data_IF_304097975213
#
_entry.id   IF_304097975213
#
_cell.length_a   1.000
_cell.length_b   1.000
_cell.length_c   1.000
_cell.angle_alpha   90.00
_cell.angle_beta   90.00
_cell.angle_gamma   90.00
#
_symmetry.space_group_name_H-M   'P 1'
#
loop_
_entity.id
_entity.type
_entity.pdbx_description
1 polymer ?
#
# COMPACT_ATOMS: atom_id res chain seq x y z
N UNK A 1 3.21 1.53 16.21
CA UNK A 1 3.96 2.92 15.88
C UNK A 1 4.67 3.49 14.44
N UNK A 2 4.52 4.52 13.93
CA UNK A 2 5.47 4.48 12.68
C UNK A 2 6.30 5.20 12.95
N UNK A 3 7.93 4.66 12.41
CA UNK A 3 8.89 5.75 12.31
C UNK A 3 9.22 7.18 12.15
N UNK A 4 7.83 7.63 11.87
CA UNK A 4 7.61 9.04 11.02
C UNK A 4 7.16 9.94 11.51
N UNK A 5 5.92 9.64 13.05
CA UNK A 5 5.43 10.59 13.24
C UNK A 5 5.09 9.61 15.06
N UNK A 6 5.73 8.95 15.44
CA UNK A 6 6.11 8.22 16.52
C UNK A 6 4.29 7.88 17.38
N UNK A 7 3.32 7.43 16.56
CA UNK A 7 2.07 7.63 17.36
C UNK A 7 1.77 6.15 17.14
N UNK A 8 1.11 5.38 17.54
CA UNK A 8 0.61 3.92 17.14
C UNK A 8 -1.14 4.13 17.07
N UNK A 9 -1.04 3.43 15.56
CA UNK A 9 -2.34 2.97 15.56
C UNK A 9 -3.37 2.11 16.73
N UNK A 10 -4.55 2.42 17.18
CA UNK A 10 -4.91 1.60 18.48
C UNK A 10 -6.34 0.88 17.80
N UNK A 11 -7.17 0.37 17.82
CA UNK A 11 -8.55 -0.63 17.71
C UNK A 11 -9.48 0.43 17.68
N UNK A 12 -9.35 1.54 18.53
CA UNK A 12 -10.36 2.77 17.53
C UNK A 12 -9.71 3.21 16.06
N UNK A 13 -9.05 2.72 15.50
CA UNK A 13 -8.85 3.15 14.29
C UNK A 13 -9.29 1.54 13.41
N UNK A 14 -9.17 0.73 14.13
CA UNK A 14 -8.99 -0.78 13.31
C UNK A 14 -9.94 -1.35 13.34
N UNK A 15 -10.93 -1.44 14.37
CA UNK A 15 -12.43 -1.16 14.70
C UNK A 15 -12.56 -3.09 14.73
N UNK A 16 -11.61 -3.68 15.31
CA UNK A 16 -11.20 -5.13 14.99
C UNK A 16 -12.41 -5.78 15.70
N UNK A 17 -13.11 -7.35 14.87
CA UNK A 17 -14.04 -7.56 15.63
C UNK A 17 -13.55 -8.85 17.07
N UNK A 18 -13.08 -8.51 17.56
CA UNK A 18 -12.37 -8.89 18.76
C UNK A 18 -13.46 -9.97 19.25
N UNK A 19 -14.59 -9.97 19.18
CA UNK A 19 -15.46 -11.01 19.97
C UNK A 19 -15.23 -12.26 19.22
N UNK A 20 -15.22 -12.33 17.40
CA UNK A 20 -14.95 -13.36 16.91
C UNK A 20 -13.38 -13.73 16.87
N UNK A 21 -12.31 -13.22 16.77
CA UNK A 21 -11.29 -13.07 17.21
C UNK A 21 -10.87 -14.02 18.17
N UNK A 22 -11.21 -13.43 19.51
CA UNK A 22 -10.79 -14.29 20.93
C UNK A 22 -11.32 -15.67 20.59
N UNK A 23 -12.40 -15.95 19.66
CA UNK A 23 -13.13 -17.07 19.65
C UNK A 23 -12.28 -18.39 18.62
N UNK A 24 -11.57 -17.71 17.94
CA UNK A 24 -10.38 -18.39 16.29
C UNK A 24 -11.54 -18.17 15.41
N UNK A 25 -12.55 -17.32 14.87
CA UNK A 25 -13.17 -17.53 13.87
C UNK A 25 -12.45 -17.07 12.67
N UNK A 26 -10.93 -16.09 12.88
CA UNK A 26 -10.32 -15.95 11.86
C UNK A 26 -8.69 -16.96 12.04
N UNK A 27 -9.05 -17.63 12.55
CA UNK A 27 -7.73 -18.70 12.79
C UNK A 27 -7.75 -20.09 12.34
N UNK A 28 -6.84 -20.78 11.64
CA UNK A 28 -6.75 -22.06 10.80
C UNK A 28 -7.51 -23.40 11.88
N UNK A 29 -8.35 -23.96 11.57
CA UNK A 29 -8.78 -25.04 12.61
C UNK A 29 -7.76 -25.64 13.32
N UNK A 30 -6.50 -25.43 12.74
CA UNK A 30 -5.77 -26.86 13.48
C UNK A 30 -5.47 -25.56 14.83
N UNK A 31 -5.29 -24.66 15.10
CA UNK A 31 -4.95 -23.57 16.22
C UNK A 31 -6.13 -23.75 17.24
N UNK A 32 -6.98 -23.97 16.43
CA UNK A 32 -8.55 -24.19 17.29
C UNK A 32 -8.26 -25.26 18.25
N UNK A 33 -8.01 -26.46 17.43
CA UNK A 33 -7.92 -27.51 17.73
C UNK A 33 -6.25 -28.19 19.02
N UNK A 34 -4.97 -26.98 18.53
CA UNK A 34 -3.85 -27.30 19.45
C UNK A 34 -4.70 -26.38 20.64
N UNK A 35 -5.74 -25.17 20.53
CA UNK A 35 -5.77 -24.04 21.55
C UNK A 35 -6.86 -24.95 22.78
N UNK A 36 -7.79 -26.11 22.37
CA UNK A 36 -8.48 -26.64 22.78
C UNK A 36 -7.43 -28.01 23.76
N UNK A 37 -7.30 -28.15 23.28
CA UNK A 37 -6.39 -29.46 23.59
C UNK A 37 -5.43 -28.73 24.85
N UNK A 38 -4.55 -28.20 24.59
CA UNK A 38 -3.58 -27.13 25.71
C UNK A 38 -4.41 -26.49 26.75
N UNK A 39 -5.90 -26.10 26.87
CA UNK A 39 -6.48 -25.79 27.61
C UNK A 39 -6.57 -26.89 28.78
N UNK A 40 -7.40 -27.89 27.78
CA UNK A 40 -7.68 -29.31 28.56
C UNK A 40 -6.78 -30.01 28.98
N UNK A 41 -5.44 -29.91 28.90
CA UNK A 41 -4.39 -30.06 29.20
C UNK A 41 -3.73 -29.10 30.71
N UNK A 42 -3.86 -28.33 30.36
CA UNK A 42 -3.65 -27.31 31.89
C UNK A 42 -5.08 -28.04 33.10
N UNK A 43 -6.11 -28.09 32.37
CA UNK A 43 -7.27 -27.98 33.39
C UNK A 43 -7.37 -29.37 34.17
N UNK A 44 -6.29 -30.39 33.39
CA UNK A 44 -6.11 -31.52 34.23
C UNK A 44 -4.55 -31.78 34.74
N UNK A 45 -4.08 -30.59 35.09
CA UNK A 45 -2.72 -30.60 35.30
C UNK A 45 -1.76 -31.37 34.28
N UNK A 46 -2.13 -31.76 33.41
CA UNK A 46 -0.76 -32.25 32.50
C UNK A 46 0.44 -31.85 33.02
N UNK A 47 1.48 -32.91 32.98
CA UNK A 47 2.64 -32.56 33.08
C UNK A 47 3.19 -33.01 31.98
N UNK A 48 4.57 -33.19 31.36
CA UNK A 48 4.79 -33.88 29.67
C UNK A 48 5.29 -35.29 30.32
N UNK A 49 4.75 -35.99 29.92
CA UNK A 49 5.18 -37.81 29.99
C UNK A 49 5.24 -38.58 29.11
N UNK A 50 5.81 -37.69 27.94
CA UNK A 50 6.36 -38.07 26.29
C UNK A 50 8.07 -38.80 26.61
N UNK A 51 8.25 -39.63 25.58
CA UNK A 51 9.58 -40.13 25.53
C UNK A 51 10.61 -39.92 24.40
N UNK A 52 10.15 -39.09 24.07
CA UNK A 52 11.00 -38.21 22.92
C UNK A 52 11.23 -36.90 22.59
N UNK A 53 11.56 -36.41 23.82
CA UNK A 53 12.01 -35.11 23.99
C UNK A 53 13.35 -34.29 23.35
N UNK A 54 13.24 -33.26 22.58
CA UNK A 54 14.29 -33.19 22.03
C UNK A 54 15.06 -31.80 23.22
N UNK A 55 14.90 -31.83 24.60
CA UNK A 55 15.47 -31.10 25.60
C UNK A 55 17.27 -31.98 25.94
N UNK A 56 18.22 -30.25 26.04
CA UNK A 56 19.29 -30.85 25.70
C UNK A 56 19.55 -32.09 27.47
N UNK A 57 20.55 -32.59 27.17
CA UNK A 57 21.30 -33.64 28.13
C UNK A 57 21.55 -32.51 29.55
N UNK A 58 20.98 -33.26 30.68
CA UNK A 58 21.05 -33.19 31.74
C UNK A 58 19.25 -32.14 32.12
N UNK A 59 18.39 -31.56 31.36
CA UNK A 59 17.51 -30.82 31.72
C UNK A 59 16.00 -32.26 31.79
N UNK A 60 15.61 -31.90 32.65
CA UNK A 60 14.81 -33.04 32.99
C UNK A 60 13.65 -32.81 32.29
N UNK A 61 12.58 -33.99 31.49
CA UNK A 61 11.43 -33.38 30.79
C UNK A 61 9.64 -33.52 32.32
N UNK A 62 10.49 -34.17 33.15
CA UNK A 62 9.57 -34.35 34.64
C UNK A 62 9.06 -32.72 35.05
N UNK A 63 7.82 -32.58 35.15
CA UNK A 63 7.03 -31.34 35.79
C UNK A 63 6.87 -30.23 34.90
N UNK A 64 7.17 -30.49 33.35
CA UNK A 64 6.87 -29.75 32.67
C UNK A 64 5.48 -29.28 32.25
N UNK A 65 4.38 -28.52 32.24
CA UNK A 65 3.03 -27.92 32.41
C UNK A 65 3.19 -27.86 31.30
N UNK A 66 2.58 -28.54 30.08
CA UNK A 66 2.60 -28.10 28.61
C UNK A 66 1.36 -27.45 28.11
N UNK A 67 0.42 -27.92 28.52
CA UNK A 67 -0.64 -26.35 28.12
C UNK A 67 -0.71 -25.46 28.64
N UNK A 68 0.49 -24.78 30.14
CA UNK A 68 0.91 -23.77 30.42
C UNK A 68 2.21 -23.32 30.03
N UNK A 69 3.00 -23.65 28.99
CA UNK A 69 3.95 -23.83 28.51
C UNK A 69 4.39 -22.75 28.07
N UNK A 70 5.09 -21.62 28.58
CA UNK A 70 5.81 -20.19 27.77
C UNK A 70 6.74 -20.34 27.16
N UNK A 71 6.29 -19.96 25.81
CA UNK A 71 7.45 -19.58 24.46
C UNK A 71 7.74 -18.51 23.80
N UNK A 72 9.16 -18.12 23.33
CA UNK A 72 9.28 -16.96 22.59
C UNK A 72 8.95 -17.60 21.07
N UNK A 73 8.31 -16.75 20.41
CA UNK A 73 7.75 -16.91 19.16
C UNK A 73 7.96 -15.70 18.44
N UNK A 74 8.43 -15.77 17.21
CA UNK A 74 8.76 -14.78 16.66
C UNK A 74 7.96 -15.11 14.96
N UNK A 75 7.90 -13.56 15.04
CA UNK A 75 6.86 -13.38 12.88
C UNK A 75 7.97 -12.79 12.12
N UNK A 76 8.20 -13.02 10.74
CA UNK A 76 9.23 -12.71 9.90
C UNK A 76 8.99 -13.19 8.59
N UNK A 77 9.08 -12.10 7.77
CA UNK A 77 8.81 -12.29 6.30
C UNK A 77 9.92 -12.85 5.73
N UNK A 78 9.99 -14.34 4.88
CA UNK A 78 10.19 -14.39 3.89
C UNK A 78 10.35 -14.00 2.21
N UNK A 79 10.12 -12.93 1.78
CA UNK A 79 10.41 -11.91 0.72
C UNK A 79 12.00 -11.88 0.72
N UNK A 80 12.45 -12.23 -0.41
CA UNK A 80 14.13 -12.29 -0.47
C UNK A 80 14.01 -10.62 -1.03
N UNK A 81 15.67 -10.00 -0.16
CA UNK A 81 15.68 -8.29 -0.95
C UNK A 81 15.11 -7.69 0.72
N UNK A 82 14.92 -6.35 0.25
CA UNK A 82 14.58 -5.36 1.47
C UNK A 82 12.80 -5.74 1.14
N UNK A 83 12.44 -5.38 2.66
CA UNK A 83 10.36 -5.32 2.88
C UNK A 83 10.51 -4.28 3.73
N UNK A 84 9.53 -3.19 3.19
CA UNK A 84 9.25 -2.20 3.90
C UNK A 84 7.81 -3.36 5.05
N UNK A 85 8.08 -2.65 6.16
CA UNK A 85 7.18 -3.67 6.97
C UNK A 85 6.22 -2.97 7.42
N UNK A 86 4.71 -3.12 6.90
CA UNK A 86 3.65 -2.01 7.36
C UNK A 86 3.00 -3.64 7.93
N UNK A 87 1.93 -3.03 9.15
CA UNK A 87 0.61 -4.03 9.87
C UNK A 87 0.91 -4.06 11.12
N UNK A 88 2.05 -3.69 12.01
CA UNK A 88 2.28 -4.02 13.27
C UNK A 88 1.72 -3.65 14.07
N UNK A 89 1.29 -2.70 14.10
CA UNK A 89 0.22 -1.93 14.85
C UNK A 89 -0.65 -2.36 15.00
N UNK A 90 -1.55 -3.17 13.84
CA UNK A 90 -3.05 -3.95 13.81
C UNK A 90 -2.53 -5.40 14.46
N UNK A 91 -1.35 -6.17 14.06
CA UNK A 91 -0.99 -7.32 14.98
C UNK A 91 -0.67 -6.94 16.48
N UNK A 92 -0.17 -6.08 16.93
CA UNK A 92 -0.13 -5.78 18.52
C UNK A 92 -1.60 -5.13 18.96
N UNK A 93 -2.56 -4.59 18.10
CA UNK A 93 -3.72 -4.69 18.54
C UNK A 93 -4.35 -5.61 18.87
N UNK A 94 -4.56 -6.87 18.18
CA UNK A 94 -4.89 -8.06 18.07
C UNK A 94 -4.31 -9.03 19.25
N UNK A 95 -3.10 -8.60 19.12
CA UNK A 95 -2.40 -9.46 20.42
C UNK A 95 -2.86 -9.20 22.03
N UNK A 96 -3.08 -7.51 22.11
CA UNK A 96 -3.52 -6.42 23.21
C UNK A 96 -4.79 -7.08 23.48
N UNK A 97 -5.65 -7.31 22.66
CA UNK A 97 -7.19 -7.43 23.03
C UNK A 97 -7.50 -8.56 23.23
N UNK A 98 -7.01 -9.43 22.22
CA UNK A 98 -7.53 -11.08 21.94
C UNK A 98 -6.61 -12.07 22.93
N UNK A 99 -5.43 -11.97 23.37
CA UNK A 99 -4.25 -12.76 24.16
C UNK A 99 -5.60 -12.93 25.30
N UNK A 100 -5.73 -14.02 25.62
CA UNK A 100 -5.93 -14.73 26.68
C UNK A 100 -7.27 -16.18 26.52
N UNK A 101 -8.05 -16.47 27.41
CA UNK A 101 -8.96 -17.57 27.43
C UNK A 101 -10.06 -17.52 27.78
N UNK A 102 -11.32 -18.33 27.48
CA UNK A 102 -12.71 -18.11 28.38
C UNK A 102 -12.84 -19.20 29.49
N UNK A 103 -12.86 -18.58 30.28
CA UNK A 103 -13.60 -19.37 31.62
C UNK A 103 -15.13 -19.42 31.65
N UNK A 104 -15.86 -20.43 30.98
CA UNK A 104 -17.50 -20.76 30.52
C UNK A 104 -17.62 -19.37 29.38
N UNK A 105 -18.17 -18.36 29.78
CA UNK A 105 -18.87 -17.31 29.11
C UNK A 105 -17.87 -15.90 28.80
N UNK A 106 -16.96 -16.27 30.21
CA UNK A 106 -16.05 -14.65 30.29
C UNK A 106 -14.90 -15.37 29.65
N UNK A 107 -14.33 -13.67 29.26
CA UNK A 107 -13.25 -13.91 28.85
C UNK A 107 -11.99 -13.40 29.37
N UNK A 108 -11.05 -14.08 30.02
CA UNK A 108 -9.99 -13.87 30.32
C UNK A 108 -8.70 -13.36 29.78
N UNK A 109 -8.30 -12.24 30.22
CA UNK A 109 -7.34 -11.68 29.20
C UNK A 109 -5.86 -11.49 29.88
N UNK A 110 -5.48 -11.92 29.12
CA UNK A 110 -3.76 -12.58 29.75
C UNK A 110 -2.71 -11.58 29.03
N UNK A 111 -3.12 -10.53 28.17
CA UNK A 111 -2.00 -9.58 26.97
C UNK A 111 -1.01 -9.30 27.98
N UNK A 112 -1.07 -8.61 29.69
CA UNK A 112 -0.55 -7.84 30.69
C UNK A 112 0.52 -9.15 30.92
N UNK A 113 -0.14 -10.38 30.71
CA UNK A 113 1.01 -11.52 31.03
C UNK A 113 2.32 -11.89 29.89
N UNK A 114 2.10 -11.10 29.00
CA UNK A 114 2.60 -11.38 27.54
C UNK A 114 3.82 -10.37 27.65
N UNK A 115 5.08 -10.94 27.23
CA UNK A 115 6.15 -10.05 26.83
C UNK A 115 6.38 -9.47 25.33
N UNK A 116 6.13 -8.70 24.52
CA UNK A 116 6.00 -8.32 23.20
C UNK A 116 6.77 -7.54 23.18
N UNK A 117 7.65 -7.36 21.57
CA UNK A 117 8.82 -6.48 21.16
C UNK A 117 8.33 -6.54 19.70
N UNK A 118 8.29 -5.61 19.42
CA UNK A 118 8.22 -5.04 17.73
C UNK A 118 8.81 -4.23 17.09
N UNK A 119 9.17 -4.07 16.06
CA UNK A 119 9.71 -3.20 15.11
C UNK A 119 8.61 -1.80 14.97
N UNK A 120 8.60 -1.16 14.44
CA UNK A 120 7.66 0.09 13.88
C UNK A 120 7.21 -0.02 12.36
N UNK A 121 6.50 0.47 11.95
CA UNK A 121 6.04 0.59 10.40
C UNK A 121 6.73 1.31 9.92
N UNK A 122 6.99 1.00 8.67
CA UNK A 122 8.16 1.46 8.10
C UNK A 122 9.53 1.39 8.23
N UNK A 123 9.91 0.63 9.24
CA UNK A 123 11.05 -0.21 9.56
C UNK A 123 11.27 -1.03 8.20
N UNK A 124 12.63 -1.63 7.83
CA UNK A 124 13.01 -1.95 6.72
C UNK A 124 13.57 -3.57 7.50
N UNK A 125 13.32 -4.44 7.15
CA UNK A 125 13.91 -5.84 7.16
C UNK A 125 14.19 -6.63 6.04
N UNK A 126 15.83 -7.08 5.99
CA UNK A 126 16.13 -8.01 4.97
C UNK A 126 15.94 -9.66 4.86
N UNK A 127 16.00 -10.47 4.39
CA UNK A 127 16.12 -11.86 4.06
C UNK A 127 16.92 -11.77 2.56
N UNK A 128 17.75 -12.92 2.98
CA UNK A 128 18.46 -13.31 1.87
C UNK A 128 18.50 -15.14 1.66
N UNK A 129 17.53 -15.46 1.87
CA UNK A 129 17.15 -16.99 1.71
C UNK A 129 17.08 -18.31 2.83
N UNK A 130 18.38 -17.59 3.61
CA UNK A 130 18.60 -18.22 4.97
C UNK A 130 17.50 -18.34 5.85
N UNK A 131 16.91 -19.66 5.71
CA UNK A 131 16.00 -19.43 6.97
C UNK A 131 16.39 -19.63 8.14
N UNK A 132 17.52 -19.58 8.48
CA UNK A 132 18.38 -19.55 9.74
C UNK A 132 18.66 -18.13 10.50
N UNK A 133 18.94 -17.56 9.59
CA UNK A 133 19.12 -15.87 9.21
C UNK A 133 18.13 -15.13 9.37
N UNK A 134 17.18 -15.23 9.84
CA UNK A 134 15.99 -14.28 9.72
C UNK A 134 15.75 -12.62 10.83
N UNK A 135 15.25 -12.17 10.13
CA UNK A 135 15.04 -10.69 11.06
C UNK A 135 13.51 -10.80 11.85
N UNK A 136 13.14 -10.75 12.68
CA UNK A 136 11.44 -10.77 13.28
C UNK A 136 11.54 -9.39 13.25
N UNK A 137 10.10 -9.02 12.92
CA UNK A 137 9.09 -7.83 13.08
C UNK A 137 7.98 -7.89 14.36
N UNK A 138 8.26 -8.55 14.94
CA UNK A 138 7.20 -8.86 16.19
C UNK A 138 8.07 -10.36 16.98
N UNK A 139 8.30 -10.04 18.81
CA UNK A 139 8.86 -11.39 19.28
C UNK A 139 7.32 -11.03 20.60
N UNK A 140 7.18 -12.41 20.66
CA UNK A 140 6.02 -12.34 21.89
C UNK A 140 6.91 -13.69 22.62
N UNK A 141 6.46 -13.24 24.20
CA UNK A 141 6.96 -14.29 25.20
C UNK A 141 5.55 -14.85 25.86
N UNK A 142 5.39 -15.86 26.73
CA UNK A 142 4.29 -15.93 27.26
C UNK A 142 3.53 -17.60 26.94
N UNK A 143 2.41 -17.61 27.82
CA UNK A 143 1.33 -19.29 27.51
C UNK A 143 1.48 -19.01 26.07
N UNK A 144 1.89 -20.27 25.22
CA UNK A 144 1.28 -20.56 24.11
C UNK A 144 0.00 -20.31 23.68
N UNK A 145 -1.08 -20.84 24.39
CA UNK A 145 -2.14 -21.09 24.34
C UNK A 145 -3.28 -19.90 24.28
N UNK A 146 -2.56 -18.80 25.14
CA UNK A 146 -3.30 -17.63 25.40
C UNK A 146 -2.76 -17.05 23.87
N UNK A 147 -2.28 -17.25 23.64
CA UNK A 147 -2.19 -16.13 21.61
C UNK A 147 -2.05 -16.90 20.50
N UNK A 148 -1.84 -18.42 20.23
CA UNK A 148 -1.94 -19.34 19.34
C UNK A 148 -2.62 -18.95 18.30
N UNK A 149 -4.14 -18.62 18.76
CA UNK A 149 -5.47 -18.57 17.35
C UNK A 149 -4.63 -17.50 17.07
N UNK A 150 -3.78 -15.85 17.32
CA UNK A 150 -3.64 -15.00 16.88
C UNK A 150 -2.91 -14.94 15.55
N UNK A 151 -1.66 -16.01 15.42
CA UNK A 151 -0.96 -16.26 14.69
C UNK A 151 -2.03 -16.07 13.05
N UNK A 152 -2.88 -16.84 12.56
CA UNK A 152 -3.58 -16.70 11.31
C UNK A 152 -3.46 -15.31 10.96
N UNK A 153 -4.32 -14.75 11.98
CA UNK A 153 -4.67 -12.78 11.67
C UNK A 153 -3.27 -11.92 11.30
N UNK A 154 -2.62 -11.91 12.80
CA UNK A 154 -1.45 -11.16 12.13
C UNK A 154 -0.56 -11.33 11.51
N UNK A 155 -0.44 -12.95 10.97
CA UNK A 155 0.13 -12.95 9.51
C UNK A 155 -0.74 -12.32 8.19
N UNK A 156 -2.12 -12.72 8.33
CA UNK A 156 -2.24 -11.80 7.01
C UNK A 156 -2.45 -10.45 7.27
N UNK A 157 -2.15 -9.58 8.11
CA UNK A 157 -2.14 -8.28 7.88
C UNK A 157 -0.77 -8.04 7.99
N UNK A 158 0.37 -8.29 8.19
CA UNK A 158 1.48 -8.00 7.93
C UNK A 158 1.95 -8.59 6.46
N UNK A 159 1.44 -9.36 5.68
CA UNK A 159 1.88 -10.31 4.71
C UNK A 159 1.59 -8.99 3.92
N UNK A 160 0.13 -8.60 4.16
CA UNK A 160 -1.00 -7.84 2.68
C UNK A 160 -0.06 -7.06 2.87
N UNK A 161 0.07 -6.05 3.75
CA UNK A 161 0.78 -4.57 4.33
C UNK A 161 1.57 -3.87 3.47
N UNK A 162 2.64 -4.84 4.40
CA UNK A 162 4.14 -5.46 3.89
C UNK A 162 4.50 -5.21 2.20
N UNK A 163 3.40 -6.42 1.47
CA UNK A 163 3.85 -6.50 0.42
C UNK A 163 3.34 -5.46 -0.55
N UNK A 164 1.85 -4.69 -0.23
CA UNK A 164 1.40 -3.50 -0.66
C UNK A 164 3.15 -2.12 -0.30
N UNK A 165 2.91 -1.97 0.96
CA UNK A 165 4.24 -0.91 0.53
C UNK A 165 5.54 -0.95 0.63
N UNK A 166 6.18 -2.06 0.12
CA UNK A 166 7.02 -2.47 -0.88
C UNK A 166 7.10 -2.46 -2.24
N UNK A 167 5.96 -2.88 -2.54
CA UNK A 167 5.33 -2.70 -4.21
C UNK A 167 5.67 -0.99 -4.49
N UNK A 168 4.89 -0.03 -3.52
CA UNK A 168 4.32 1.31 -4.13
C UNK A 168 5.83 2.00 -3.76
N UNK A 169 7.06 1.39 -2.83
CA UNK A 169 8.14 1.83 -2.54
C UNK A 169 8.98 1.78 -3.68
N UNK A 170 9.23 0.33 -4.12
CA UNK A 170 10.08 0.03 -5.62
C UNK A 170 9.44 0.95 -6.63
N UNK A 171 8.04 1.00 -6.77
CA UNK A 171 7.22 2.36 -7.46
C UNK A 171 7.74 3.56 -7.72
N UNK A 172 7.75 4.17 -6.40
CA UNK A 172 8.77 5.39 -6.05
C UNK A 172 9.49 5.29 -6.62
N UNK A 173 10.78 4.67 -5.86
CA UNK A 173 11.98 4.63 -6.85
C UNK A 173 12.19 4.51 -8.36
N UNK A 174 11.77 3.77 -8.40
CA UNK A 174 11.46 3.70 -10.61
C UNK A 174 10.88 4.97 -11.01
N UNK A 175 9.99 6.27 -10.30
CA UNK A 175 9.57 7.33 -10.32
C UNK A 175 10.80 8.11 -10.33
N UNK A 176 11.68 7.99 -10.01
CA UNK A 176 13.17 8.95 -9.34
C UNK A 176 12.28 10.09 -8.88
N UNK A 177 11.01 10.20 -8.27
CA UNK A 177 10.97 11.09 -7.31
C UNK A 177 9.41 12.00 -7.91
N UNK A 178 8.68 11.13 -8.68
CA UNK A 178 7.46 12.01 -9.66
C UNK A 178 6.66 11.05 -8.94
N UNK A 179 5.77 12.16 -8.33
CA UNK A 179 4.39 11.83 -7.86
C UNK A 179 3.79 10.12 -8.28
N UNK A 180 3.42 9.25 -7.60
CA UNK A 180 2.78 7.97 -7.78
C UNK A 180 1.30 8.04 -7.05
N UNK A 181 0.00 8.13 -8.11
CA UNK A 181 -1.35 8.16 -8.28
C UNK A 181 -1.53 6.41 -7.37
N UNK A 182 -2.05 6.28 -5.96
CA UNK A 182 -2.54 4.62 -5.54
C UNK A 182 -4.12 4.18 -6.15
N UNK A 183 -4.09 3.80 -7.65
CA UNK A 183 -5.07 3.22 -7.71
C UNK A 183 -5.80 1.88 -8.13
N UNK A 184 -5.34 0.91 -6.68
CA UNK A 184 -5.23 -0.42 -7.14
C UNK A 184 -6.80 -0.87 -6.64
N UNK A 185 -7.92 0.33 -5.58
CA UNK A 185 -8.71 -0.07 -5.03
C UNK A 185 -9.85 -1.26 -5.28
N UNK A 186 -9.96 -0.82 -6.87
CA UNK A 186 -11.05 -1.61 -7.83
C UNK A 186 -10.26 -3.40 -8.44
N UNK A 187 -8.79 -3.77 -7.80
CA UNK A 187 -8.60 -4.96 -7.80
C UNK A 187 -8.34 -5.90 -6.44
N UNK A 188 -9.65 -5.51 -5.27
CA UNK A 188 -9.65 -6.19 -4.55
C UNK A 188 -11.09 -5.80 -3.55
N UNK A 189 -11.75 -6.68 -2.48
CA UNK A 189 -12.73 -6.28 -1.96
C UNK A 189 -12.78 -4.91 -1.36
N UNK A 190 -13.27 -4.12 -0.52
CA UNK A 190 -13.68 -3.10 -0.13
C UNK A 190 -13.32 -2.51 1.17
N UNK A 191 -13.19 -3.80 1.94
CA UNK A 191 -12.61 -3.95 3.13
C UNK A 191 -11.40 -3.57 3.54
N UNK A 192 -10.57 -4.06 2.84
CA UNK A 192 -9.00 -3.62 2.72
C UNK A 192 -8.42 -2.72 1.92
N UNK A 193 -9.49 -1.87 1.39
CA UNK A 193 -8.75 -0.35 1.31
C UNK A 193 -7.96 0.24 2.07
N UNK A 194 -8.64 0.39 3.62
CA UNK A 194 -7.78 1.46 4.75
C UNK A 194 -6.48 0.79 4.92
N UNK A 195 -6.17 -0.51 5.13
CA UNK A 195 -5.06 -1.31 5.05
C UNK A 195 -3.92 -0.70 4.33
N UNK A 196 -4.63 -1.10 2.94
CA UNK A 196 -3.77 -0.61 1.27
C UNK A 196 -3.17 0.57 1.33
N UNK A 197 -4.06 1.64 1.68
CA UNK A 197 -3.56 2.87 1.93
C UNK A 197 -2.97 3.80 2.93
N UNK A 198 -3.45 3.36 4.06
CA UNK A 198 -2.04 2.85 5.02
C UNK A 198 -0.90 2.25 4.53
N UNK A 199 -1.03 1.46 3.99
CA UNK A 199 0.23 0.81 3.60
C UNK A 199 0.94 1.95 2.41
N UNK A 200 0.48 2.33 1.81
CA UNK A 200 0.64 3.53 0.37
C UNK A 200 1.50 4.22 1.40
N UNK A 201 0.64 5.30 2.24
CA UNK A 201 1.16 6.22 2.86
C UNK A 201 2.65 6.00 3.86
N UNK A 202 2.56 4.77 4.25
CA UNK A 202 3.77 4.48 5.03
C UNK A 202 5.50 4.11 4.23
N UNK A 203 4.80 3.35 3.14
CA UNK A 203 5.80 3.60 1.50
C UNK A 203 6.07 4.75 0.99
N UNK A 204 5.27 5.99 0.58
CA UNK A 204 5.56 7.29 0.59
C UNK A 204 6.62 7.92 1.77
N UNK A 205 6.09 7.83 2.66
CA UNK A 205 7.25 8.78 4.18
C UNK A 205 8.23 7.54 4.11
N UNK A 206 8.47 6.49 4.11
CA UNK A 206 9.76 6.27 3.65
C UNK A 206 10.70 6.34 2.67
N UNK A 207 10.28 6.57 1.61
CA UNK A 207 10.80 7.04 0.26
C UNK A 207 11.01 8.36 0.34
N UNK A 208 10.13 9.42 0.90
CA UNK A 208 10.59 10.45 1.48
C UNK A 208 11.78 10.50 2.22
N UNK A 209 11.80 9.96 3.54
CA UNK A 209 12.96 9.49 4.45
C UNK A 209 14.53 9.41 3.81
N UNK A 210 14.00 8.13 2.62
CA UNK A 210 15.40 7.34 2.38
C UNK A 210 15.68 8.27 1.24
N UNK A 211 15.06 9.06 0.70
CA UNK A 211 15.62 9.57 -0.52
C UNK A 211 15.63 11.55 -0.45
N UNK A 212 15.37 11.98 0.53
CA UNK A 212 15.23 13.78 1.19
C UNK A 212 14.52 14.21 -0.01
N UNK A 213 12.78 13.83 -0.19
CA UNK A 213 11.80 14.33 -0.64
C UNK A 213 10.52 14.60 0.37
N UNK A 214 9.94 15.16 -0.08
CA UNK A 214 8.49 15.62 0.11
C UNK A 214 7.42 15.26 -0.56
N UNK A 215 6.94 14.26 -1.26
CA UNK A 215 5.68 13.98 -2.07
C UNK A 215 4.75 13.74 -1.12
N UNK A 216 3.63 14.67 -1.39
CA UNK A 216 2.62 14.24 -1.15
C UNK A 216 1.85 13.30 -1.58
N UNK A 217 0.90 12.50 -0.98
CA UNK A 217 0.31 11.37 -0.46
C UNK A 217 -1.33 11.54 -1.51
N UNK A 218 -1.47 10.41 -2.38
CA UNK A 218 -2.59 10.42 -3.22
C UNK A 218 -3.47 9.10 -3.58
N UNK A 219 -4.06 8.82 -2.82
CA UNK A 219 -5.13 7.95 -3.06
C UNK A 219 -6.17 8.13 -3.54
N UNK A 220 -7.16 6.65 -4.04
CA UNK A 220 -8.24 7.08 -5.00
C UNK A 220 -9.52 7.06 -4.19
N UNK A 221 -9.64 6.56 -3.24
CA UNK A 221 -10.86 6.42 -2.33
C UNK A 221 -10.84 6.97 -1.09
N UNK A 222 -11.88 7.34 -0.18
CA UNK A 222 -11.32 8.04 1.18
C UNK A 222 -11.36 7.02 2.02
N UNK A 223 -11.39 5.55 2.03
CA UNK A 223 -11.93 4.48 2.66
C UNK A 223 -9.95 4.02 2.79
N UNK A 224 -9.17 4.36 1.67
CA UNK A 224 -7.94 4.34 1.90
C UNK A 224 -7.19 5.64 2.44
N UNK A 225 -7.88 6.46 3.03
CA UNK A 225 -7.50 7.43 3.85
C UNK A 225 -7.49 7.63 5.56
N UNK A 226 -8.35 6.53 5.78
CA UNK A 226 -9.71 5.91 6.81
C UNK A 226 -8.55 5.63 7.96
N UNK A 227 -7.15 5.22 7.92
CA UNK A 227 -6.38 5.01 9.19
C UNK A 227 -5.03 6.06 9.36
N UNK A 228 -5.29 6.92 8.33
CA UNK A 228 -4.17 8.30 8.28
C UNK A 228 -4.73 9.88 8.28
N UNK A 229 -6.23 9.90 7.90
CA UNK A 229 -7.01 10.81 7.71
C UNK A 229 -6.50 11.88 6.45
N UNK A 230 -6.43 10.58 5.33
CA UNK A 230 -6.76 10.75 4.05
C UNK A 230 -7.62 11.48 3.21
N UNK A 231 -7.80 11.78 2.51
CA UNK A 231 -8.37 11.97 1.66
C UNK A 231 -8.78 11.57 0.06
N UNK A 232 -9.59 10.87 -0.63
CA UNK A 232 -9.71 10.51 -2.21
C UNK A 232 -9.27 11.40 -3.07
N UNK A 233 -8.02 11.18 -4.00
CA UNK A 233 -8.51 12.06 -5.08
C UNK A 233 -8.86 11.36 -6.46
N UNK A 234 -8.92 12.12 -7.56
CA UNK A 234 -9.63 11.29 -8.51
C UNK A 234 -9.50 12.41 -10.07
N UNK A 235 -9.77 12.04 -11.25
CA UNK A 235 -9.69 12.49 -12.16
C UNK A 235 -10.93 12.11 -13.58
N UNK A 236 -11.52 12.74 -13.87
CA UNK A 236 -12.50 12.52 -14.90
C UNK A 236 -12.63 10.49 -15.27
N UNK A 237 -13.93 9.75 -15.25
CA UNK A 237 -13.49 9.09 -15.28
C UNK A 237 -14.00 8.37 -17.47
N UNK A 238 -13.83 7.48 -17.84
CA UNK A 238 -14.66 7.11 -19.32
C UNK A 238 -16.22 7.33 -19.54
N UNK A 239 -16.64 6.74 -18.18
CA UNK A 239 -18.28 7.02 -17.89
C UNK A 239 -18.66 8.03 -18.45
N UNK A 240 -18.23 8.82 -17.66
CA UNK A 240 -18.29 10.37 -17.58
C UNK A 240 -18.49 10.66 -18.76
N UNK A 241 -17.10 11.00 -19.17
CA UNK A 241 -16.93 11.50 -20.59
C UNK A 241 -17.81 10.73 -21.99
N UNK A 242 -18.85 9.37 -21.97
CA UNK A 242 -19.88 8.75 -22.45
C UNK A 242 -20.51 9.45 -21.99
N UNK A 243 -21.03 9.64 -21.04
CA UNK A 243 -22.22 10.65 -20.31
C UNK A 243 -22.49 11.81 -21.14
N UNK A 244 -21.38 12.22 -21.40
CA UNK A 244 -21.28 13.94 -22.32
C UNK A 244 -21.32 13.33 -23.77
N UNK A 245 -21.50 12.26 -24.61
CA UNK A 245 -21.50 11.77 -25.53
C UNK A 245 -20.42 11.92 -26.47
N UNK A 246 -19.23 11.62 -25.68
CA UNK A 246 -17.80 11.22 -26.20
C UNK A 246 -17.21 12.84 -26.03
N UNK A 247 -17.35 13.99 -25.64
CA UNK A 247 -16.90 15.34 -25.61
C UNK A 247 -16.34 15.10 -24.29
N UNK A 248 -14.99 15.02 -23.89
CA UNK A 248 -13.65 15.30 -23.08
C UNK A 248 -14.04 17.06 -22.43
N UNK A 249 -14.27 17.66 -23.80
CA UNK A 249 -13.68 19.21 -23.47
C UNK A 249 -15.31 19.57 -22.83
N UNK A 250 -16.29 19.17 -22.86
CA UNK A 250 -17.91 19.66 -22.55
C UNK A 250 -17.82 19.04 -21.26
N UNK A 251 -17.32 17.86 -20.73
CA UNK A 251 -17.05 16.88 -19.59
C UNK A 251 -16.72 17.80 -18.92
N UNK A 252 -15.48 18.31 -18.96
CA UNK A 252 -14.41 19.20 -18.25
C UNK A 252 -14.87 20.50 -18.46
N UNK A 253 -15.74 21.06 -19.00
CA UNK A 253 -16.79 22.88 -19.13
C UNK A 253 -17.08 22.32 -17.90
N UNK A 254 -18.41 21.52 -17.77
CA UNK A 254 -18.96 20.89 -16.56
C UNK A 254 -18.62 20.70 -15.57
N UNK A 255 -17.80 20.07 -15.34
CA UNK A 255 -16.87 19.41 -14.18
C UNK A 255 -16.52 20.90 -13.47
N UNK A 256 -15.62 22.09 -14.57
CA UNK A 256 -14.70 23.03 -14.20
C UNK A 256 -15.87 23.98 -13.35
N UNK A 257 -17.28 24.01 -14.04
CA UNK A 257 -17.97 24.58 -13.50
C UNK A 257 -18.35 24.76 -12.11
N UNK A 258 -19.02 23.49 -11.66
CA UNK A 258 -19.53 22.75 -10.51
C UNK A 258 -18.77 22.41 -9.51
N UNK A 259 -17.78 22.04 -9.25
CA UNK A 259 -16.27 21.61 -8.46
C UNK A 259 -15.47 22.69 -8.14
N UNK A 260 -15.53 22.83 -6.58
CA UNK A 260 -14.46 24.03 -5.95
C UNK A 260 -12.83 23.62 -6.77
N UNK A 261 -12.07 24.88 -6.69
CA UNK A 261 -10.97 25.13 -7.78
C UNK A 261 -9.90 23.92 -6.91
N UNK A 262 -9.94 23.79 -5.65
CA UNK A 262 -8.95 23.22 -5.19
C UNK A 262 -8.79 22.10 -5.46
N UNK A 263 -10.15 21.35 -6.47
CA UNK A 263 -9.52 19.59 -7.19
C UNK A 263 -8.88 19.85 -8.20
N UNK A 264 -8.19 19.26 -8.90
CA UNK A 264 -6.92 19.24 -9.81
C UNK A 264 -8.09 19.19 -10.99
N UNK A 265 -8.57 19.30 -12.13
CA UNK A 265 -8.54 19.31 -13.31
C UNK A 265 -7.83 18.95 -13.81
N UNK A 266 -8.02 17.08 -14.31
CA UNK A 266 -7.02 16.34 -14.77
C UNK A 266 -8.07 16.01 -16.11
N UNK A 267 -8.19 16.20 -17.20
CA UNK A 267 -8.68 15.67 -18.47
C UNK A 267 -8.41 13.83 -18.57
N UNK A 268 -9.27 13.28 -19.01
CA UNK A 268 -9.03 12.17 -19.57
C UNK A 268 -9.22 12.26 -21.18
N UNK A 269 -8.01 12.35 -21.91
CA UNK A 269 -8.16 12.31 -23.48
C UNK A 269 -7.87 11.17 -24.25
N UNK A 270 -8.22 10.22 -23.73
CA UNK A 270 -7.96 8.52 -24.93
C UNK A 270 -9.74 7.89 -25.40
N UNK A 271 -10.45 8.97 -24.98
CA UNK A 271 -11.92 8.04 -25.21
C UNK A 271 -11.99 8.24 -26.66
N UNK A 272 -11.66 8.87 -27.44
CA UNK A 272 -12.17 9.30 -29.14
C UNK A 272 -10.85 8.36 -29.63
N UNK A 273 -10.06 7.71 -29.28
CA UNK A 273 -8.82 7.42 -29.31
C UNK A 273 -7.92 8.21 -30.36
N UNK A 274 -7.64 9.30 -29.93
CA UNK A 274 -6.87 10.66 -30.57
C UNK A 274 -6.68 11.45 -29.19
N UNK A 275 -5.72 11.23 -28.76
CA UNK A 275 -5.03 12.18 -27.51
C UNK A 275 -4.59 13.40 -27.87
N UNK A 276 -4.27 13.56 -28.70
CA UNK A 276 -3.84 14.92 -29.09
C UNK A 276 -4.87 15.78 -29.61
N UNK A 277 -5.73 15.27 -29.95
CA UNK A 277 -7.51 15.81 -30.34
C UNK A 277 -8.03 16.64 -29.51
N UNK A 278 -8.29 15.52 -28.67
CA UNK A 278 -9.03 16.05 -27.25
C UNK A 278 -8.08 16.62 -26.19
N UNK A 279 -6.85 16.44 -26.52
CA UNK A 279 -6.28 17.48 -25.23
C UNK A 279 -6.18 19.01 -26.49
N UNK A 280 -6.51 19.24 -27.44
CA UNK A 280 -6.36 20.31 -27.46
C UNK A 280 -8.06 21.12 -27.15
N UNK A 281 -8.74 19.82 -27.83
CA UNK A 281 -10.18 20.98 -27.33
C UNK A 281 -10.71 20.77 -26.30
N UNK A 282 -10.40 20.55 -25.60
CA UNK A 282 -10.14 20.33 -23.43
C UNK A 282 -9.35 21.86 -23.50
N UNK A 283 -8.03 22.28 -23.86
CA UNK A 283 -6.97 23.30 -23.60
C UNK A 283 -8.16 24.49 -24.21
N UNK A 284 -8.70 24.33 -25.43
CA UNK A 284 -9.33 25.77 -26.02
C UNK A 284 -10.45 26.08 -25.12
N UNK A 285 -11.36 25.16 -24.66
CA UNK A 285 -12.56 25.54 -24.36
C UNK A 285 -12.23 26.08 -22.91
N UNK A 286 -11.59 25.16 -22.06
CA UNK A 286 -10.84 25.68 -20.79
C UNK A 286 -9.86 27.01 -20.85
N UNK A 287 -9.16 27.10 -21.43
CA UNK A 287 -8.34 28.45 -21.75
C UNK A 287 -9.28 29.84 -22.14
N UNK A 288 -10.35 29.56 -22.96
CA UNK A 288 -11.43 30.25 -23.45
C UNK A 288 -11.93 31.07 -22.47
N UNK A 289 -12.09 30.28 -21.25
CA UNK A 289 -13.25 30.86 -20.23
C UNK A 289 -12.59 30.76 -19.19
N UNK A 290 -11.29 30.20 -18.48
CA UNK A 290 -10.45 31.32 -18.10
C UNK A 290 -10.08 32.60 -18.10
N UNK A 291 -9.59 32.73 -19.85
CA UNK A 291 -9.29 34.46 -20.32
C UNK A 291 -10.30 35.14 -19.89
N UNK A 292 -12.05 34.85 -20.44
CA UNK A 292 -13.34 35.49 -20.23
C UNK A 292 -13.26 35.87 -18.99
N UNK A 293 -13.18 35.23 -17.78
CA UNK A 293 -13.13 35.76 -16.27
C UNK A 293 -12.37 36.51 -16.40
N UNK A 294 -10.69 35.86 -16.18
CA UNK A 294 -9.73 36.95 -15.79
C UNK A 294 -9.82 38.67 -16.31
N UNK A 295 -10.35 38.89 -17.53
CA UNK A 295 -10.93 39.68 -18.60
C UNK A 295 -12.15 40.31 -17.40
N UNK A 296 -13.10 40.02 -17.02
CA UNK A 296 -14.19 40.12 -16.46
C UNK A 296 -13.73 40.84 -15.10
N UNK A 297 -12.39 40.16 -14.60
CA UNK A 297 -12.18 40.85 -13.20
C UNK A 297 -12.42 39.17 -12.38
N UNK A 298 -12.94 38.22 -12.47
CA UNK A 298 -13.65 37.40 -11.77
C UNK A 298 -12.50 36.05 -11.85
N UNK A 299 -11.08 36.55 -10.70
CA UNK A 299 -9.72 35.26 -10.61
C UNK A 299 -10.63 34.33 -10.02
N UNK A 300 -11.35 34.24 -8.85
CA UNK A 300 -11.80 32.89 -8.21
C UNK A 300 -12.18 32.61 -9.23
N UNK A 301 -13.24 32.19 -10.07
CA UNK A 301 -13.96 31.88 -10.57
C UNK A 301 -13.21 30.98 -11.98
N UNK A 302 -12.14 31.54 -12.15
CA UNK A 302 -10.90 31.82 -13.58
C UNK A 302 -10.26 30.52 -12.74
N UNK A 303 -9.83 30.52 -12.06
CA UNK A 303 -9.01 29.53 -11.26
C UNK A 303 -9.82 28.48 -11.65
N UNK A 304 -10.85 27.99 -11.09
CA UNK A 304 -11.89 26.83 -11.77
C UNK A 304 -11.44 25.89 -13.08
N UNK A 305 -11.13 26.92 -14.40
CA UNK A 305 -11.06 26.23 -15.44
C UNK A 305 -9.36 26.80 -16.33
N UNK A 306 -8.27 26.56 -14.85
CA UNK A 306 -7.09 25.94 -15.02
C UNK A 306 -7.01 24.63 -14.89
N UNK A 307 -6.18 24.12 -16.28
CA UNK A 307 -5.96 22.81 -16.52
C UNK A 307 -4.90 21.98 -15.94
N UNK A 308 -4.84 20.89 -14.79
CA UNK A 308 -3.72 20.87 -13.74
C UNK A 308 -3.24 19.86 -15.11
N UNK A 309 -4.39 18.83 -15.51
CA UNK A 309 -3.44 18.03 -16.39
C UNK A 309 -3.91 17.29 -17.43
N UNK A 310 -3.54 16.37 -18.09
CA UNK A 310 -3.73 15.58 -19.11
C UNK A 310 -3.61 14.13 -18.87
N UNK A 311 -4.49 13.14 -18.54
CA UNK A 311 -4.49 11.66 -18.29
C UNK A 311 -4.40 10.86 -19.78
N UNK A 312 -3.40 10.35 -19.89
CA UNK A 312 -2.94 9.12 -20.44
C UNK A 312 -3.35 7.53 -20.06
N UNK A 313 -4.74 6.70 -20.44
CA UNK A 313 -4.82 6.01 -20.86
C UNK A 313 -5.35 4.70 -21.41
N UNK A 314 -4.50 5.24 -22.58
CA UNK A 314 -4.66 3.87 -23.75
C UNK A 314 -4.84 2.19 -23.60
N UNK A 315 -5.85 1.73 -23.93
CA UNK A 315 -5.77 0.57 -23.71
C UNK A 315 -4.60 -0.16 -23.93
N UNK A 316 -3.88 -0.81 -23.50
CA UNK A 316 -2.40 -1.92 -24.12
C UNK A 316 -2.72 -2.80 -25.09
N UNK A 317 -4.35 -2.64 -25.77
CA UNK A 317 -4.63 -3.63 -27.22
C UNK A 317 -4.60 -2.42 -28.29
N UNK A 318 -4.75 -1.50 -28.06
CA UNK A 318 -5.17 0.05 -29.06
C UNK A 318 -3.83 0.47 -29.40
N UNK A 319 -3.60 1.15 -30.34
CA UNK A 319 -2.58 2.24 -30.90
C UNK A 319 -3.56 3.60 -30.95
N UNK A 320 -3.02 4.57 -30.03
CA UNK A 320 -3.67 5.51 -30.12
C UNK A 320 -3.46 6.40 -31.80
N UNK A 321 -4.35 6.69 -32.65
CA UNK A 321 -4.44 7.35 -33.76
C UNK A 321 -2.94 8.48 -34.07
N UNK A 322 -2.64 9.09 -33.03
CA UNK A 322 -1.28 10.12 -32.84
C UNK A 322 -0.13 9.39 -33.10
N UNK A 323 0.02 7.99 -32.71
CA UNK A 323 1.15 6.99 -32.73
C UNK A 323 1.33 6.75 -34.14
N UNK A 324 2.38 7.09 -35.30
CA UNK A 324 2.76 6.49 -36.26
C UNK A 324 3.41 4.74 -35.98
N UNK A 325 2.61 3.85 -36.36
CA UNK A 325 3.30 2.29 -36.69
C UNK A 325 4.87 2.44 -37.04
N UNK A 326 5.46 1.44 -36.11
CA UNK A 326 6.65 0.81 -36.78
C UNK A 326 6.70 -0.65 -37.43
N UNK A 327 5.04 -0.96 -36.63
CA UNK A 327 4.88 -2.65 -37.04
C UNK A 327 5.37 -3.58 -35.75
N UNK A 328 5.76 -3.00 -34.73
CA UNK A 328 5.68 -3.25 -33.55
C UNK A 328 4.94 -3.26 -32.34
N UNK A 329 3.90 -3.97 -32.15
CA UNK A 329 2.86 -3.96 -30.96
C UNK A 329 3.60 -3.70 -29.45
N UNK A 330 4.37 -3.90 -29.08
CA UNK A 330 4.98 -3.85 -28.15
C UNK A 330 5.54 -1.87 -28.16
N UNK A 331 5.78 -1.44 -28.98
CA UNK A 331 6.52 -0.14 -29.13
C UNK A 331 4.87 1.01 -29.68
N UNK A 332 4.05 0.37 -30.39
CA UNK A 332 2.93 0.91 -30.82
C UNK A 332 1.57 0.75 -30.28
N UNK A 333 1.47 -0.09 -29.21
CA UNK A 333 0.01 0.03 -28.90
C UNK A 333 0.10 0.75 -26.96
N UNK A 334 -1.07 1.11 -26.27
CA UNK A 334 -1.21 1.52 -25.23
C UNK A 334 -0.28 3.26 -24.74
N UNK A 335 -0.46 3.19 -24.09
CA UNK A 335 0.82 4.22 -23.18
C UNK A 335 1.87 3.86 -23.27
N UNK A 336 2.40 4.65 -24.42
CA UNK A 336 4.28 4.55 -24.68
C UNK A 336 4.94 6.09 -24.98
N UNK A 337 6.18 5.57 -24.72
CA UNK A 337 6.52 6.99 -25.18
C UNK A 337 6.43 8.03 -26.40
N UNK A 338 6.18 7.46 -27.31
CA UNK A 338 6.03 8.35 -28.43
C UNK A 338 4.50 8.99 -28.26
N UNK A 339 3.38 8.08 -27.89
CA UNK A 339 2.23 8.98 -27.55
C UNK A 339 2.26 10.33 -26.72
N UNK A 340 3.27 10.02 -25.64
CA UNK A 340 3.33 11.32 -24.42
C UNK A 340 4.38 12.30 -25.28
N UNK A 341 5.30 12.30 -25.63
CA UNK A 341 5.77 12.66 -26.54
C UNK A 341 5.16 13.54 -27.79
N UNK A 342 4.30 13.24 -28.56
CA UNK A 342 3.39 13.60 -29.14
C UNK A 342 2.40 14.95 -28.57
N UNK A 343 1.97 13.83 -27.84
CA UNK A 343 1.03 15.00 -26.88
C UNK A 343 1.69 16.14 -25.88
N UNK A 344 2.99 16.36 -25.28
CA UNK A 344 3.61 17.47 -24.52
C UNK A 344 3.64 18.54 -25.73
N UNK A 345 4.15 17.68 -27.10
CA UNK A 345 4.49 18.99 -27.92
C UNK A 345 2.93 19.98 -28.76
N UNK A 346 2.01 18.76 -28.54
CA UNK A 346 0.86 19.68 -28.70
C UNK A 346 0.11 20.59 -27.58
N UNK A 347 0.89 20.14 -26.49
CA UNK A 347 0.69 21.01 -25.44
C UNK A 347 1.09 22.20 -25.44
N UNK A 348 2.60 22.23 -25.80
CA UNK A 348 3.93 22.65 -25.60
C UNK A 348 3.43 24.54 -26.81
N UNK A 349 2.69 24.17 -28.13
CA UNK A 349 2.08 24.71 -29.54
C UNK A 349 1.21 25.01 -29.50
N UNK A 350 0.03 24.56 -28.30
CA UNK A 350 -1.27 24.96 -28.35
C UNK A 350 -1.64 26.56 -28.71
N UNK A 351 -1.19 27.21 -28.03
CA UNK A 351 -1.66 28.82 -27.67
C UNK A 351 -1.23 29.54 -29.36
N UNK A 352 -0.30 28.84 -30.10
CA UNK A 352 0.20 29.41 -31.22
C UNK A 352 -1.02 29.44 -32.15
N UNK A 353 -2.35 28.79 -32.14
CA UNK A 353 -2.89 28.32 -32.69
C UNK A 353 -4.34 29.56 -32.29
N UNK A 354 -4.18 29.98 -30.82
CA UNK A 354 -4.89 31.09 -30.96
C UNK A 354 -4.92 32.52 -31.24
N UNK A 355 -6.22 33.12 -31.76
CA UNK A 355 -5.59 34.61 -32.28
C UNK A 355 -5.66 35.37 -30.80
N UNK A 356 -4.63 36.10 -29.93
CA UNK A 356 -4.52 36.65 -28.95
C UNK A 356 -4.10 37.83 -28.89
N UNK A 357 -4.79 38.80 -28.41
CA UNK A 357 -3.90 39.82 -28.21
C UNK A 357 -2.78 39.77 -27.52
N UNK A 358 -1.56 40.92 -28.05
CA UNK A 358 -0.11 40.62 -27.84
C UNK A 358 -0.47 40.47 -25.94
N UNK A 359 -1.44 41.13 -25.08
CA UNK A 359 -1.18 41.07 -23.35
C UNK A 359 -1.44 39.63 -22.83
N UNK A 360 -1.86 38.61 -23.88
CA UNK A 360 -2.35 37.18 -23.59
C UNK A 360 -1.11 36.47 -24.25
N UNK A 361 -0.54 36.48 -24.76
CA UNK A 361 0.21 35.39 -25.70
C UNK A 361 1.31 34.57 -24.63
N UNK A 362 1.86 35.75 -23.17
CA UNK A 362 2.51 34.86 -22.48
C UNK A 362 1.89 33.92 -21.55
N UNK A 363 0.69 34.83 -21.16
CA UNK A 363 -0.43 33.86 -20.24
C UNK A 363 -0.99 32.47 -21.26
N UNK A 364 -0.88 32.75 -22.26
CA UNK A 364 -1.42 31.45 -22.67
C UNK A 364 -0.56 30.51 -22.78
N UNK A 365 0.90 30.62 -23.33
CA UNK A 365 2.15 29.94 -23.22
C UNK A 365 2.03 29.34 -22.11
N UNK A 366 2.31 29.86 -21.01
CA UNK A 366 2.46 29.31 -19.43
C UNK A 366 1.45 28.63 -19.38
N UNK A 367 0.03 29.07 -19.64
CA UNK A 367 -1.34 27.99 -19.83
C UNK A 367 -1.10 26.32 -20.06
N UNK A 368 -0.79 26.69 -21.59
CA UNK A 368 0.04 25.05 -22.19
C UNK A 368 1.13 24.51 -21.28
N UNK A 369 2.62 25.38 -21.00
CA UNK A 369 3.21 24.83 -20.12
C UNK A 369 3.04 24.38 -19.18
N UNK A 370 2.21 24.75 -18.51
CA UNK A 370 2.16 24.54 -17.26
C UNK A 370 1.02 23.16 -16.97
N UNK A 371 0.47 22.47 -18.16
CA UNK A 371 0.25 21.12 -18.30
C UNK A 371 0.44 20.24 -18.02
N UNK A 372 0.09 19.24 -16.94
CA UNK A 372 0.74 18.12 -16.73
C UNK A 372 0.69 17.21 -17.18
N UNK A 373 1.26 15.98 -17.95
CA UNK A 373 0.99 14.77 -18.04
C UNK A 373 1.02 13.54 -16.85
N UNK A 374 -0.57 13.00 -16.73
CA UNK A 374 -1.08 11.92 -15.76
C UNK A 374 -0.37 10.20 -16.82
N UNK A 375 0.32 9.34 -16.81
CA UNK A 375 -0.03 8.53 -17.66
C UNK A 375 -0.47 7.52 -16.55
N UNK A 376 -1.61 6.66 -17.28
CA UNK A 376 -1.95 5.57 -16.69
C UNK A 376 -2.07 3.93 -17.56
N UNK A 377 -2.60 2.61 -17.01
CA UNK A 377 -2.86 1.80 -18.11
C UNK A 377 -1.57 0.64 -17.97
N UNK A 378 -1.36 -0.12 -17.00
CA UNK A 378 -0.34 -1.04 -17.19
C UNK A 378 1.21 -0.84 -16.84
N UNK A 379 1.23 0.17 -16.11
CA UNK A 379 2.57 0.71 -15.53
C UNK A 379 3.05 -0.08 -14.00
N UNK A 380 4.05 -0.53 -14.15
CA UNK A 380 4.94 -1.06 -13.04
C UNK A 380 6.16 -0.45 -13.40
N UNK A 381 7.07 -0.60 -12.52
CA UNK A 381 8.92 -0.40 -11.88
C UNK A 381 9.76 -0.37 -13.32
N UNK A 382 9.11 -1.80 -14.36
CA UNK A 382 9.93 -1.92 -15.24
C UNK A 382 10.08 -0.78 -16.60
N UNK A 383 8.58 -0.68 -16.70
CA UNK A 383 7.92 0.12 -18.02
C UNK A 383 7.87 1.94 -17.61
N UNK A 384 8.10 2.23 -15.63
CA UNK A 384 8.09 3.57 -15.18
C UNK A 384 10.01 3.88 -15.22
N UNK A 385 10.76 2.90 -15.52
CA UNK A 385 12.25 2.96 -15.60
C UNK A 385 12.75 2.91 -16.91
N UNK A 386 11.62 2.43 -17.90
CA UNK A 386 12.25 2.26 -19.21
C UNK A 386 11.49 4.20 -19.84
N UNK A 387 10.84 4.92 -19.16
CA UNK A 387 9.79 6.29 -19.49
C UNK A 387 11.13 7.27 -18.64
N UNK A 388 11.75 6.77 -17.27
CA UNK A 388 12.66 7.50 -16.91
C UNK A 388 13.74 7.58 -17.93
N UNK A 389 14.04 6.75 -18.43
CA UNK A 389 15.37 6.26 -19.37
C UNK A 389 15.49 7.09 -20.28
N UNK A 390 13.99 7.14 -21.03
CA UNK A 390 13.95 7.70 -22.17
C UNK A 390 13.75 8.80 -22.22
N UNK A 391 13.64 9.96 -20.78
CA UNK A 391 13.54 11.14 -20.75
C UNK A 391 11.77 11.50 -21.05
N UNK A 392 11.13 10.74 -21.13
CA UNK A 392 9.59 10.86 -21.68
C UNK A 392 9.13 12.04 -20.69
N UNK A 393 8.07 12.84 -20.97
CA UNK A 393 7.11 13.94 -20.35
C UNK A 393 6.42 13.49 -19.65
N UNK A 394 6.73 12.61 -18.31
CA UNK A 394 4.90 11.98 -17.73
C UNK A 394 5.85 12.52 -16.70
N UNK A 395 5.16 13.27 -15.89
CA UNK A 395 5.08 13.94 -14.70
C UNK A 395 4.31 13.33 -13.59
N UNK A 396 3.60 12.47 -13.40
CA UNK A 396 2.50 11.47 -12.90
C UNK A 396 2.38 10.12 -13.36
N UNK A 397 2.76 9.29 -12.26
CA UNK A 397 2.09 7.84 -12.63
C UNK A 397 0.99 7.44 -11.93
N UNK A 398 -0.10 6.81 -12.81
CA UNK A 398 -0.86 6.41 -12.01
C UNK A 398 -0.86 4.80 -11.72
N UNK A 399 -0.54 3.87 -10.93
CA UNK A 399 -0.69 3.10 -11.01
C UNK A 399 -1.78 1.82 -10.06
N UNK A 400 -2.55 0.87 -10.82
CA UNK A 400 -3.01 0.09 -10.14
C UNK A 400 -2.71 -1.26 -9.79
N UNK A 401 -2.91 -2.36 -10.77
CA UNK A 401 -2.69 -3.71 -10.12
C UNK A 401 -1.27 -4.27 -9.86
N UNK A 402 -0.58 -3.82 -10.53
CA UNK A 402 1.03 -3.99 -9.88
C UNK A 402 1.31 -4.28 -8.93
N UNK A 403 0.55 -3.06 -8.06
CA UNK A 403 0.67 -2.83 -6.39
C UNK A 403 0.14 -3.71 -5.57
N UNK A 404 -0.90 -4.75 -6.12
CA UNK A 404 -1.01 -5.73 -5.34
C UNK A 404 -0.86 -7.10 -5.60
N UNK A 405 0.39 -7.01 -6.51
CA UNK A 405 0.89 -7.84 -7.22
C UNK A 405 1.88 -9.29 -6.30
N UNK A 406 1.01 -10.42 -6.81
CA UNK A 406 1.63 -11.50 -5.57
C UNK A 406 2.42 -12.40 -6.20
N UNK A 407 3.25 -12.39 -6.69
CA UNK A 407 4.31 -13.20 -7.84
C UNK A 407 5.71 -13.09 -7.54
N UNK A 408 6.47 -13.74 -8.64
CA UNK A 408 7.78 -13.51 -8.92
C UNK A 408 8.52 -12.05 -8.12
N UNK A 409 9.28 -11.75 -7.70
CA UNK A 409 9.82 -10.73 -6.47
C UNK A 409 8.85 -9.79 -6.22
N UNK A 410 7.71 -10.24 -6.13
CA UNK A 410 6.75 -9.74 -4.90
C UNK A 410 5.83 -10.51 -3.93
N UNK A 411 6.18 -11.65 -3.39
CA UNK A 411 5.40 -12.26 -2.55
C UNK A 411 6.50 -11.73 -1.13
N UNK A 412 5.56 -11.82 -0.43
CA UNK A 412 5.95 -11.25 0.92
C UNK A 412 4.96 -11.93 2.11
N UNK A 413 5.50 -13.20 2.02
CA UNK A 413 4.75 -14.16 2.49
C UNK A 413 5.61 -13.93 4.55
N UNK A 414 4.73 -13.67 5.64
CA UNK A 414 5.08 -13.95 6.90
C UNK A 414 4.63 -15.01 7.28
N UNK A 415 5.77 -15.33 8.28
CA UNK A 415 5.48 -16.59 8.72
C UNK A 415 5.76 -16.58 10.20
N UNK A 416 5.34 -17.39 11.02
CA UNK A 416 5.34 -17.11 12.41
C UNK A 416 6.11 -18.32 13.11
N UNK A 417 7.36 -18.53 14.27
CA UNK A 417 7.95 -19.89 14.68
C UNK A 417 8.14 -19.34 15.92
N UNK A 418 7.83 -20.67 16.71
CA UNK A 418 8.30 -20.97 18.55
C UNK A 418 9.50 -21.06 17.76
N UNK A 419 10.29 -20.45 19.01
CA UNK A 419 12.12 -20.46 18.78
C UNK A 419 12.71 -20.96 19.99
N UNK A 420 11.76 -20.82 21.02
CA UNK A 420 12.51 -21.03 22.45
C UNK A 420 11.14 -21.82 23.23
N UNK A 421 11.33 -22.63 24.03
CA UNK A 421 10.73 -22.87 25.56
C UNK A 421 11.07 -22.34 26.45
N UNK A 422 10.17 -22.06 27.76
CA UNK A 422 10.46 -21.90 28.91
C UNK A 422 10.11 -23.61 29.66
N UNK A 423 11.56 -23.74 30.19
CA UNK A 423 11.21 -24.79 30.74
C UNK A 423 12.32 -25.02 32.45
N UNK A 424 11.70 -25.08 33.40
CA UNK A 424 11.90 -25.07 34.80
C UNK A 424 12.97 -23.70 35.47
N UNK A 425 12.03 -22.68 34.43
CA UNK A 425 12.31 -21.17 34.48
C UNK A 425 13.20 -20.43 33.50
N UNK A 426 14.13 -21.52 32.63
CA UNK A 426 15.16 -21.10 31.87
C UNK A 426 14.55 -21.36 30.55
N UNK A 427 14.94 -20.85 29.25
CA UNK A 427 14.56 -20.35 27.78
C UNK A 427 15.28 -21.13 26.89
N UNK A 428 15.09 -21.79 26.65
CA UNK A 428 15.59 -23.22 25.95
C UNK A 428 15.72 -23.32 24.33
N UNK A 429 16.57 -23.22 23.53
CA UNK A 429 15.80 -23.31 21.97
C UNK A 429 15.17 -24.39 21.09
N UNK A 430 14.45 -24.60 20.68
CA UNK A 430 13.45 -25.34 20.63
C UNK A 430 12.96 -25.02 18.90
N UNK A 431 13.63 -24.42 18.06
CA UNK A 431 12.66 -24.01 16.93
C UNK A 431 12.95 -25.71 16.17
N UNK A 432 11.86 -25.37 15.29
CA UNK A 432 12.15 -26.27 13.85
C UNK A 432 13.13 -26.42 13.16
N UNK A 433 13.49 -27.71 12.71
CA UNK A 433 14.73 -28.17 11.77
C UNK A 433 14.85 -26.92 10.91
N UNK A 434 15.99 -26.50 10.81
CA UNK A 434 16.21 -25.25 9.87
C UNK A 434 15.59 -24.24 10.17
N UNK A 435 15.15 -23.51 11.08
CA UNK A 435 14.97 -22.38 12.45
C UNK A 435 16.15 -22.20 13.19
N UNK A 436 16.30 -21.10 13.58
CA UNK A 436 16.94 -20.42 14.84
C UNK A 436 16.08 -19.47 15.27
N UNK A 437 16.38 -18.95 16.27
CA UNK A 437 16.38 -17.59 17.06
C UNK A 437 16.62 -16.32 16.17
N UNK A 438 15.87 -15.75 15.48
CA UNK A 438 16.85 -14.55 14.79
C UNK A 438 16.83 -13.06 15.48
N UNK A 439 17.47 -12.00 15.80
CA UNK A 439 17.88 -11.03 15.58
C UNK A 439 17.38 -10.12 15.02
N UNK A 440 16.77 -9.29 15.69
CA UNK A 440 16.57 -7.85 14.69
C UNK A 440 16.48 -6.20 16.09
N UNK A 441 17.51 -5.43 15.90
CA UNK A 441 18.02 -4.62 16.45
C UNK A 441 17.13 -3.10 16.85
N UNK A 442 16.54 -3.20 15.44
CA UNK A 442 15.07 -2.44 15.46
C UNK A 442 13.88 -3.30 16.46
N UNK A 443 13.95 -3.99 17.23
CA UNK A 443 12.61 -4.66 18.10
C UNK A 443 12.70 -3.62 19.56
N UNK A 444 12.07 -3.49 19.55
CA UNK A 444 11.80 -2.49 21.35
C UNK A 444 10.76 -3.10 22.17
N UNK A 445 10.47 -3.39 23.08
CA UNK A 445 9.82 -3.79 24.49
C UNK A 445 8.53 -2.57 24.23
N UNK A 446 7.36 -3.20 23.78
CA UNK A 446 6.12 -2.71 23.94
C UNK A 446 5.75 -2.50 25.28
N UNK A 447 5.17 -4.31 25.29
CA UNK A 447 4.99 -4.10 27.12
C UNK A 447 5.17 -5.07 27.61
#
# INVERSE_FOLDING_TARGET
MSIFDSKRLTNETFKLDIERMRRGWYSDKYFENINRMLTALSSEGYTYAGLHHNLPDGISPEQIAVGDIEVEMQWFTRRTGKTTVVGVDKSLAMLRHCSGYFDGDVFVDTSDKLEVWAVHDGTTVKYDGDPTKIQPVIKVRGRYRDFALLETPTLGILTRSSRVATNVYETLVAAKGKPVLFFPARFDVHEVQAADGYAYNIALQRFNKDHARELGAFVSTDAQGDWWGGAGGGTVAHAAIASFLGDTAEAMMQFSHILPARIPRIALVDFNNNSIEDTLRVLDAMFAKYRELMDAGNKEEAEKYKLYGVRLDTSGSLRDVSVLPLGDAALDLGVNPRLVFNVRSALDTAWERWSLPQSWKEAAREFCHSVKIVVSGGFNPDKIRKFEKLGVPADIYAVGSYLFSNGNGTSTDYTADVVRVKVHGEWLDMAKVGRKVGENLNLERVW
#
